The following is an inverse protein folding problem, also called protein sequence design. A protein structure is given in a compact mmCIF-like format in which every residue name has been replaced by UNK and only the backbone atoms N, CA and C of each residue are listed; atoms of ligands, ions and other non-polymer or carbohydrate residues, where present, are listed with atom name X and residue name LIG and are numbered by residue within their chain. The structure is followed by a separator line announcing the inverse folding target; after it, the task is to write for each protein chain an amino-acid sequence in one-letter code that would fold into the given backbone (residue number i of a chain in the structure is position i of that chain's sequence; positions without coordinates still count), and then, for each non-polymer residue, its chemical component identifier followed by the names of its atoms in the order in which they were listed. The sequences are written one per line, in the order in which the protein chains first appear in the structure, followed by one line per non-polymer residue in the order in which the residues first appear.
data_IF_172327694517
#
_entry.id   IF_172327694517
#
_cell.length_a   1.000
_cell.length_b   1.000
_cell.length_c   1.000
_cell.angle_alpha   90.00
_cell.angle_beta   90.00
_cell.angle_gamma   90.00
#
_symmetry.space_group_name_H-M   'P 1'
#
loop_
_entity.id
_entity.type
_entity.pdbx_description
1 polymer ?
#
# COMPACT_ATOMS: atom_id res chain seq x y z
N UNK A 1 44.36 -31.57 -29.70
CA UNK A 1 43.64 -32.69 -30.19
C UNK A 1 41.99 -32.57 -30.16
N UNK A 2 41.98 -32.26 -31.16
CA UNK A 2 40.76 -32.72 -32.04
C UNK A 2 39.30 -32.63 -31.53
N UNK A 3 38.67 -31.62 -31.79
CA UNK A 3 37.48 -31.04 -32.55
C UNK A 3 36.63 -31.82 -33.51
N UNK A 4 35.83 -32.43 -32.80
CA UNK A 4 34.48 -33.19 -33.64
C UNK A 4 33.65 -32.33 -33.53
N UNK A 5 32.83 -31.46 -34.74
CA UNK A 5 31.74 -30.91 -34.74
C UNK A 5 30.52 -32.36 -35.59
N UNK A 6 29.57 -32.58 -35.25
CA UNK A 6 28.13 -32.76 -35.53
C UNK A 6 27.04 -31.84 -35.30
N UNK A 7 27.06 -31.30 -36.77
CA UNK A 7 25.90 -30.82 -37.50
C UNK A 7 24.82 -32.21 -37.54
N UNK A 8 23.70 -31.35 -37.08
CA UNK A 8 22.11 -31.94 -37.45
C UNK A 8 21.39 -31.06 -37.65
N UNK A 9 20.75 -31.52 -38.95
CA UNK A 9 19.74 -30.39 -39.95
C UNK A 9 18.24 -30.25 -39.09
N UNK A 10 17.87 -29.18 -38.56
CA UNK A 10 16.47 -28.94 -38.14
C UNK A 10 15.62 -28.89 -39.61
N UNK A 11 14.58 -29.65 -39.96
CA UNK A 11 13.58 -29.86 -41.30
C UNK A 11 12.65 -28.78 -40.75
N UNK A 12 12.26 -27.79 -41.38
CA UNK A 12 11.28 -26.70 -41.64
C UNK A 12 10.03 -27.29 -41.63
N UNK A 13 8.88 -27.43 -40.55
CA UNK A 13 7.39 -27.48 -40.74
C UNK A 13 6.83 -26.41 -40.78
N UNK A 14 6.66 -25.94 -41.97
CA UNK A 14 5.07 -24.58 -42.09
C UNK A 14 4.21 -25.21 -41.67
N UNK A 15 3.26 -24.87 -40.51
CA UNK A 15 1.84 -25.20 -40.07
C UNK A 15 1.42 -23.61 -40.92
N UNK A 16 0.28 -23.75 -41.56
CA UNK A 16 -0.67 -22.89 -42.22
C UNK A 16 -1.69 -22.19 -41.03
N UNK A 17 -1.73 -21.46 -40.83
CA UNK A 17 -2.62 -21.37 -39.88
C UNK A 17 -3.53 -20.22 -41.11
N UNK A 18 -4.88 -20.86 -40.55
CA UNK A 18 -5.97 -20.12 -41.25
C UNK A 18 -6.61 -19.41 -40.82
N UNK A 19 -6.18 -17.92 -41.09
CA UNK A 19 -7.17 -16.47 -40.78
C UNK A 19 -8.46 -16.60 -41.10
N UNK A 20 -8.96 -17.17 -40.01
CA UNK A 20 -10.49 -16.83 -40.41
C UNK A 20 -11.34 -14.99 -39.76
N UNK A 21 -11.62 -14.53 -40.73
CA UNK A 21 -12.01 -13.57 -41.09
C UNK A 21 -13.32 -13.22 -40.34
N UNK A 22 -13.60 -12.03 -39.54
CA UNK A 22 -14.80 -12.22 -38.33
C UNK A 22 -15.53 -12.11 -39.57
N UNK A 23 -16.72 -12.09 -39.51
CA UNK A 23 -18.12 -12.07 -40.44
C UNK A 23 -18.78 -10.28 -39.54
N UNK A 24 -18.72 -9.71 -40.77
CA UNK A 24 -19.06 -7.77 -40.50
C UNK A 24 -20.55 -8.37 -39.98
N UNK A 25 -20.86 -8.35 -38.35
CA UNK A 25 -22.50 -8.13 -38.22
C UNK A 25 -22.92 -6.78 -38.21
N UNK A 26 -23.68 -6.12 -39.52
CA UNK A 26 -24.45 -5.05 -39.42
C UNK A 26 -25.70 -4.60 -38.55
N UNK A 27 -25.23 -3.95 -37.79
CA UNK A 27 -26.16 -3.67 -36.56
C UNK A 27 -26.84 -2.70 -36.89
N UNK A 28 -28.06 -2.30 -36.73
CA UNK A 28 -29.01 -1.16 -37.12
C UNK A 28 -29.30 -0.39 -35.95
N UNK A 29 -28.61 0.88 -36.49
CA UNK A 29 -28.13 2.21 -35.63
C UNK A 29 -29.74 2.74 -35.48
N UNK A 30 -30.34 2.35 -34.41
CA UNK A 30 -31.52 2.81 -33.64
C UNK A 30 -30.68 4.44 -33.08
N UNK A 31 -30.47 5.54 -33.21
CA UNK A 31 -29.79 6.22 -32.19
C UNK A 31 -31.22 7.33 -31.76
N UNK A 32 -31.48 6.72 -30.63
CA UNK A 32 -32.46 7.51 -30.14
C UNK A 32 -31.74 8.40 -28.87
N UNK A 33 -31.86 10.01 -29.93
CA UNK A 33 -31.11 10.89 -29.79
C UNK A 33 -31.92 11.48 -28.77
N UNK A 34 -31.92 11.04 -26.98
CA UNK A 34 -32.40 11.66 -25.44
C UNK A 34 -31.33 12.70 -25.84
N UNK A 35 -32.58 13.82 -25.76
CA UNK A 35 -32.56 15.16 -25.80
C UNK A 35 -31.81 15.67 -24.37
N UNK A 36 -30.68 15.41 -23.75
CA UNK A 36 -30.52 15.47 -22.20
C UNK A 36 -31.59 17.19 -22.11
N UNK A 37 -32.03 17.29 -21.22
CA UNK A 37 -32.46 18.66 -20.51
C UNK A 37 -31.11 19.24 -20.12
N UNK A 38 -30.97 21.36 -21.00
CA UNK A 38 -30.16 21.73 -20.72
C UNK A 38 -30.56 22.12 -19.44
N UNK A 39 -29.30 21.25 -18.56
CA UNK A 39 -29.41 22.51 -16.74
C UNK A 39 -28.96 23.70 -17.13
N UNK A 40 -30.36 24.11 -16.24
CA UNK A 40 -30.04 25.56 -15.76
C UNK A 40 -28.66 26.22 -15.44
N UNK A 41 -28.14 26.81 -15.91
CA UNK A 41 -26.95 27.45 -15.53
C UNK A 41 -27.08 28.83 -14.63
N UNK A 42 -27.72 28.71 -13.23
CA UNK A 42 -27.74 29.60 -12.55
C UNK A 42 -26.45 29.37 -11.62
N UNK A 43 -25.03 30.57 -11.50
CA UNK A 43 -23.99 30.08 -10.59
C UNK A 43 -24.40 29.76 -9.65
N UNK A 44 -24.69 28.87 -9.06
CA UNK A 44 -24.61 28.45 -7.65
C UNK A 44 -23.62 29.05 -6.71
N UNK A 45 -23.83 30.25 -6.09
CA UNK A 45 -22.52 30.34 -5.15
C UNK A 45 -22.37 29.95 -4.09
N UNK A 46 -21.79 28.77 -4.34
CA UNK A 46 -21.19 27.61 -3.17
C UNK A 46 -20.43 28.80 -1.71
N UNK A 47 -21.09 29.09 -0.90
CA UNK A 47 -20.22 29.62 -0.13
C UNK A 47 -18.47 29.09 0.73
N UNK A 48 -17.94 30.00 -0.01
CA UNK A 48 -16.43 29.37 0.36
C UNK A 48 -16.57 28.35 1.48
N UNK A 49 -16.61 27.87 2.27
CA UNK A 49 -16.12 26.87 3.27
C UNK A 49 -14.74 27.52 3.72
N UNK A 50 -14.60 28.13 4.61
CA UNK A 50 -12.61 28.93 4.93
C UNK A 50 -13.00 27.53 6.48
N UNK A 51 -11.88 26.73 6.22
CA UNK A 51 -11.68 25.94 7.16
C UNK A 51 -10.31 27.25 8.18
N UNK A 52 -10.89 27.14 9.21
CA UNK A 52 -10.30 27.88 9.97
C UNK A 52 -8.79 27.07 10.69
N UNK A 53 -7.78 27.27 10.75
CA UNK A 53 -6.70 26.42 11.27
C UNK A 53 -6.92 26.51 13.00
N UNK A 54 -6.70 25.37 13.00
CA UNK A 54 -6.68 24.71 14.60
C UNK A 54 -5.61 24.21 15.33
N UNK A 55 -4.79 24.22 16.13
CA UNK A 55 -3.75 23.56 16.92
C UNK A 55 -3.89 21.80 16.87
N UNK A 56 -3.27 21.96 16.19
CA UNK A 56 -2.57 20.10 16.08
C UNK A 56 -1.16 19.84 17.13
N UNK A 57 -1.38 18.99 17.75
CA UNK A 57 -0.40 17.70 17.87
C UNK A 57 -0.71 16.66 17.74
N UNK A 58 -0.06 16.06 17.26
CA UNK A 58 0.43 14.56 17.23
C UNK A 58 2.08 14.17 17.45
N UNK A 59 1.81 12.38 17.74
CA UNK A 59 3.07 11.98 17.80
C UNK A 59 3.60 11.29 16.79
N UNK A 60 4.71 11.25 15.88
CA UNK A 60 4.76 10.75 14.60
C UNK A 60 6.36 10.57 14.44
N UNK A 61 6.47 9.14 14.51
CA UNK A 61 7.56 8.20 14.99
C UNK A 61 8.17 8.28 16.34
N UNK A 62 7.46 7.85 17.29
CA UNK A 62 8.35 8.96 18.66
C UNK A 62 8.08 10.18 19.12
N UNK A 63 8.23 10.87 18.11
CA UNK A 63 8.56 12.21 17.87
C UNK A 63 6.97 13.30 18.06
N UNK A 64 7.36 14.17 19.26
CA UNK A 64 5.99 15.28 19.22
C UNK A 64 6.54 16.29 17.97
N UNK A 65 5.42 16.23 16.90
CA UNK A 65 5.43 17.25 16.22
C UNK A 65 4.22 18.43 16.56
N UNK A 66 4.36 19.37 16.56
CA UNK A 66 3.31 20.56 17.04
C UNK A 66 3.56 21.00 17.88
N UNK A 67 3.08 21.77 18.90
CA UNK A 67 1.35 22.79 18.33
C UNK A 67 1.69 23.51 17.07
N UNK A 68 1.06 23.26 15.31
CA UNK A 68 0.98 23.93 14.51
C UNK A 68 -0.25 24.42 14.43
N UNK A 69 -0.42 25.46 13.59
CA UNK A 69 -1.47 25.86 13.40
C UNK A 69 -1.98 24.98 11.87
N UNK A 70 -3.16 24.15 11.88
CA UNK A 70 -3.18 23.59 10.47
C UNK A 70 -4.99 24.00 10.16
N UNK A 71 -5.10 23.69 8.85
CA UNK A 71 -6.51 23.83 8.56
C UNK A 71 -7.44 22.51 8.53
N UNK A 72 -8.39 22.83 9.16
CA UNK A 72 -9.36 22.06 9.76
C UNK A 72 -9.60 20.62 8.68
N UNK A 73 -9.65 20.85 7.36
CA UNK A 73 -10.07 20.10 6.11
C UNK A 73 -8.95 19.49 5.87
N UNK A 74 -7.51 19.83 6.45
CA UNK A 74 -6.37 18.96 5.75
C UNK A 74 -6.25 17.65 6.00
N UNK A 75 -5.71 16.75 5.30
CA UNK A 75 -5.76 15.27 5.09
C UNK A 75 -4.94 14.96 5.95
N UNK A 76 -4.35 13.60 6.59
CA UNK A 76 -3.12 13.51 7.73
C UNK A 76 -1.67 13.32 6.61
N UNK A 77 -1.98 12.92 5.03
CA UNK A 77 -1.16 12.61 3.98
C UNK A 77 -0.50 13.93 3.82
N UNK A 78 -1.22 15.28 3.63
CA UNK A 78 -0.78 16.27 3.33
C UNK A 78 0.15 17.16 4.61
N UNK A 79 -0.56 16.34 6.33
CA UNK A 79 0.33 17.22 6.64
C UNK A 79 1.48 16.21 7.29
N UNK A 80 1.56 15.20 6.95
CA UNK A 80 2.88 14.43 6.78
C UNK A 80 3.70 15.26 5.79
N UNK A 81 3.23 15.50 4.68
CA UNK A 81 4.50 15.90 3.52
C UNK A 81 4.69 17.42 3.82
N UNK A 82 4.30 18.51 4.00
CA UNK A 82 3.59 19.25 4.04
C UNK A 82 4.34 19.84 5.49
N UNK A 83 3.92 19.67 6.55
CA UNK A 83 3.95 20.14 7.35
C UNK A 83 5.22 19.13 8.33
N UNK A 84 4.94 18.07 8.44
CA UNK A 84 6.47 17.20 9.18
C UNK A 84 7.18 16.71 8.15
N UNK A 85 7.41 16.89 6.83
CA UNK A 85 8.66 16.79 6.23
C UNK A 85 8.66 14.89 6.01
N UNK A 86 7.66 14.25 6.07
CA UNK A 86 7.53 12.66 5.54
C UNK A 86 6.47 12.32 4.39
N UNK A 87 7.71 12.45 3.92
CA UNK A 87 7.29 11.79 2.00
C UNK A 87 6.92 10.34 1.93
N UNK A 88 7.37 9.58 2.97
CA UNK A 88 7.35 7.98 2.59
C UNK A 88 5.79 7.13 2.66
N UNK A 89 4.82 7.99 2.65
CA UNK A 89 3.46 7.20 2.62
C UNK A 89 2.93 8.19 1.55
N UNK A 90 2.04 7.16 0.71
CA UNK A 90 2.33 7.90 -0.47
C UNK A 90 0.68 8.30 -1.58
N UNK A 91 0.76 9.10 -2.04
CA UNK A 91 -1.02 9.46 -2.30
C UNK A 91 -1.05 8.66 -3.72
N UNK A 92 -1.31 7.66 -3.99
CA UNK A 92 -2.12 6.58 -5.16
C UNK A 92 -3.34 6.98 -5.63
N UNK A 93 -4.23 6.77 -4.88
CA UNK A 93 -5.72 6.97 -5.23
C UNK A 93 -6.92 8.28 -4.79
N UNK A 94 -6.40 8.68 -3.41
CA UNK A 94 -6.90 9.78 -2.70
C UNK A 94 -8.13 9.40 -2.62
N UNK A 95 -8.55 8.57 -2.69
CA UNK A 95 -10.26 7.73 -2.37
C UNK A 95 -10.32 6.43 -1.30
N UNK A 96 -9.13 6.31 -0.32
CA UNK A 96 -8.95 5.08 0.56
C UNK A 96 -9.13 3.52 0.09
N UNK A 97 -8.91 3.24 -1.71
CA UNK A 97 -8.85 2.16 -1.90
C UNK A 97 -7.22 1.20 -2.04
N UNK A 98 -6.55 2.12 -2.59
CA UNK A 98 -5.27 1.36 -2.87
C UNK A 98 -4.06 0.73 -1.56
N UNK A 99 -4.51 1.77 -0.18
CA UNK A 99 -3.73 1.27 0.75
C UNK A 99 -2.30 2.13 0.35
N UNK A 100 -1.98 2.39 -0.28
CA UNK A 100 -0.37 3.13 -0.65
C UNK A 100 -0.35 4.30 0.41
N UNK A 101 -0.85 4.74 1.14
CA UNK A 101 -0.66 5.96 2.42
C UNK A 101 -1.35 5.59 3.29
N UNK A 102 -1.44 4.26 3.45
CA UNK A 102 -1.96 3.55 5.44
C UNK A 102 -0.70 4.14 6.45
N UNK A 103 -0.90 5.09 6.98
CA UNK A 103 0.19 4.86 9.02
C UNK A 103 -0.35 4.00 9.70
N UNK A 104 0.40 3.69 10.61
CA UNK A 104 -0.25 3.11 11.66
C UNK A 104 -0.63 3.95 12.82
N UNK A 105 -1.98 3.24 13.28
CA UNK A 105 -2.22 4.09 14.68
C UNK A 105 -1.97 3.14 15.90
N UNK A 106 -0.89 4.18 17.04
CA UNK A 106 -1.28 2.99 18.20
C UNK A 106 -2.11 3.68 19.21
N UNK A 107 -2.78 2.15 19.24
CA UNK A 107 -3.58 2.88 20.49
C UNK A 107 -3.87 2.48 21.50
N UNK A 108 -4.18 3.36 22.61
CA UNK A 108 -3.46 3.25 24.33
C UNK A 108 -3.60 1.76 24.65
N UNK A 109 -4.57 1.02 24.24
CA UNK A 109 -4.58 -0.49 25.01
C UNK A 109 -3.40 -1.28 24.04
N UNK A 110 -2.29 -0.90 23.83
CA UNK A 110 -1.00 -1.41 23.26
C UNK A 110 -1.31 -2.76 21.80
N UNK A 111 -2.38 -2.11 21.09
CA UNK A 111 -3.21 -2.53 19.75
C UNK A 111 -2.20 -1.34 18.78
N UNK A 112 -2.73 -1.69 17.98
CA UNK A 112 -1.75 -1.14 16.29
C UNK A 112 -2.95 -1.09 15.29
N UNK A 113 -3.28 -0.34 14.73
CA UNK A 113 -4.43 -0.70 13.40
C UNK A 113 -3.91 0.01 11.93
N UNK A 114 -4.42 0.01 10.59
CA UNK A 114 -4.10 0.58 9.44
C UNK A 114 -5.20 1.90 9.55
N UNK A 115 -4.65 2.82 9.48
CA UNK A 115 -5.39 4.23 8.82
C UNK A 115 -4.90 4.70 7.29
N UNK A 116 -5.83 5.22 6.48
CA UNK A 116 -5.74 5.54 5.29
C UNK A 116 -5.66 7.21 5.40
N UNK A 117 -4.55 7.53 5.42
CA UNK A 117 -3.76 8.81 5.31
C UNK A 117 -4.68 10.01 4.45
N UNK A 118 -4.93 9.35 3.03
CA UNK A 118 -5.07 10.32 2.61
C UNK A 118 -6.83 10.29 2.51
N UNK A 119 -7.80 9.95 2.99
CA UNK A 119 -9.14 10.24 3.22
C UNK A 119 -9.25 10.73 4.82
N UNK A 120 -8.12 10.51 6.10
CA UNK A 120 -8.45 10.87 7.41
C UNK A 120 -7.82 12.26 7.89
N UNK A 121 -8.87 13.18 7.80
CA UNK A 121 -8.47 14.21 8.73
C UNK A 121 -7.47 14.39 9.58
N UNK A 122 -5.89 15.08 9.30
CA UNK A 122 -5.18 15.43 10.55
C UNK A 122 -5.73 15.95 11.67
N UNK A 123 -6.74 16.39 12.03
CA UNK A 123 -6.92 16.92 13.41
C UNK A 123 -8.19 15.52 14.20
N UNK A 124 -8.31 14.55 13.54
CA UNK A 124 -8.09 13.36 14.10
C UNK A 124 -7.21 12.56 14.84
N UNK A 125 -6.12 13.13 14.17
CA UNK A 125 -4.60 12.04 14.65
C UNK A 125 -4.51 13.19 16.32
N UNK A 126 -5.11 14.36 16.33
CA UNK A 126 -4.65 15.44 17.89
C UNK A 126 -4.76 14.59 18.97
N UNK A 127 -3.02 14.69 19.74
CA UNK A 127 -2.88 13.84 20.85
C UNK A 127 -2.81 12.26 20.62
N UNK A 128 -2.71 11.80 19.57
CA UNK A 128 -2.34 10.49 19.12
C UNK A 128 -0.81 9.94 18.57
N UNK A 129 -0.89 8.56 18.54
CA UNK A 129 0.66 8.30 18.16
C UNK A 129 0.15 7.59 16.91
N UNK A 130 1.12 7.86 16.12
CA UNK A 130 1.01 7.03 14.59
C UNK A 130 2.73 6.64 14.76
N UNK A 131 2.99 5.98 13.35
CA UNK A 131 3.89 5.33 12.57
C UNK A 131 4.10 5.53 11.10
N UNK A 132 4.70 6.02 10.53
CA UNK A 132 5.29 5.72 8.82
C UNK A 132 6.44 5.04 8.81
N UNK A 133 6.27 4.46 7.21
CA UNK A 133 7.16 3.93 7.42
C UNK A 133 8.76 4.35 7.07
N UNK A 134 8.75 5.80 7.62
CA UNK A 134 10.66 6.32 7.89
C UNK A 134 10.83 6.01 9.36
N UNK A 135 9.79 5.38 10.45
CA UNK A 135 10.04 5.28 11.32
C UNK A 135 10.35 3.32 11.71
N UNK A 136 10.06 2.67 10.63
CA UNK A 136 10.32 1.50 10.77
C UNK A 136 11.56 0.92 10.90
N UNK A 137 12.77 2.23 10.43
CA UNK A 137 14.33 1.46 10.29
C UNK A 137 14.70 2.33 11.71
N UNK A 138 15.66 1.22 12.19
CA UNK A 138 16.83 2.21 13.48
C UNK A 138 17.90 3.34 12.74
N UNK A 139 17.46 4.20 13.13
CA UNK A 139 18.40 5.20 12.69
C UNK A 139 19.68 5.58 13.72
N UNK A 140 21.05 5.80 13.33
CA UNK A 140 21.91 6.64 14.13
C UNK A 140 21.89 8.37 14.16
N UNK A 141 22.59 8.84 15.03
CA UNK A 141 22.21 10.00 15.75
C UNK A 141 22.92 11.19 14.29
N UNK A 142 23.17 10.47 13.03
CA UNK A 142 23.16 10.91 11.98
C UNK A 142 22.40 11.17 10.57
N UNK A 143 21.28 10.35 11.45
CA UNK A 143 19.88 10.28 10.70
C UNK A 143 20.46 8.90 9.27
N UNK A 144 21.23 8.28 9.40
CA UNK A 144 21.50 7.15 8.46
C UNK A 144 21.05 5.78 9.28
N UNK A 145 20.16 5.14 8.10
CA UNK A 145 19.62 3.41 8.51
C UNK A 145 20.67 2.58 8.63
N UNK A 146 20.68 2.81 10.13
CA UNK A 146 21.93 1.42 10.56
C UNK A 146 21.51 -0.29 10.66
N UNK A 147 19.61 -0.09 10.77
CA UNK A 147 19.04 -1.47 10.78
C UNK A 147 17.98 -1.34 10.16
N UNK A 148 17.47 -1.89 9.42
CA UNK A 148 15.94 -2.49 8.92
C UNK A 148 14.91 -3.40 9.62
N UNK A 149 13.91 -2.62 9.38
CA UNK A 149 13.02 -3.67 10.34
C UNK A 149 12.73 -5.22 9.77
N UNK A 150 12.38 -6.43 10.19
CA UNK A 150 12.67 -8.14 9.69
C UNK A 150 11.94 -7.81 8.35
N UNK A 151 10.37 -7.09 8.59
CA UNK A 151 9.51 -7.03 7.42
C UNK A 151 10.40 -6.46 5.91
N UNK A 152 10.81 -5.00 6.34
CA UNK A 152 11.52 -3.94 5.36
C UNK A 152 13.09 -5.19 4.93
N UNK A 153 13.99 -5.99 5.82
CA UNK A 153 15.10 -6.79 5.41
C UNK A 153 14.15 -7.69 4.18
N UNK A 154 13.26 -8.48 4.51
CA UNK A 154 12.25 -9.39 3.65
C UNK A 154 12.14 -8.92 2.74
N UNK A 155 11.29 -7.85 2.25
CA UNK A 155 10.75 -6.94 1.06
C UNK A 155 12.00 -6.95 0.32
N UNK A 156 13.38 -6.90 0.81
CA UNK A 156 14.47 -6.52 -0.17
C UNK A 156 14.91 -8.10 -0.30
N UNK A 157 15.10 -8.73 0.57
CA UNK A 157 15.72 -10.01 0.28
C UNK A 157 14.61 -11.37 -0.98
N UNK A 158 13.67 -11.16 -1.06
CA UNK A 158 12.38 -11.28 -1.82
C UNK A 158 12.11 -10.92 -3.10
N UNK A 159 13.18 -9.40 -3.23
CA UNK A 159 12.44 -8.26 -4.69
C UNK A 159 11.35 -8.05 -4.55
N UNK A 160 10.76 -7.93 -3.30
CA UNK A 160 9.31 -7.42 -3.08
C UNK A 160 8.63 -6.63 -4.33
N UNK A 161 9.54 -5.74 -4.53
CA UNK A 161 8.57 -4.76 -4.99
C UNK A 161 9.57 -4.20 -6.06
N UNK A 162 8.85 -3.07 -7.10
CA UNK A 162 9.50 -2.66 -8.21
C UNK A 162 9.72 -0.83 -8.21
N UNK A 163 8.61 -0.55 -8.86
CA UNK A 163 8.60 0.94 -8.74
C UNK A 163 8.61 1.46 -6.67
N UNK A 164 8.33 0.57 -6.14
CA UNK A 164 8.61 0.38 -4.55
C UNK A 164 6.93 2.00 -4.05
N UNK A 165 5.97 2.82 -5.04
CA UNK A 165 5.14 3.40 -4.38
C UNK A 165 4.40 2.67 -3.47
N UNK A 166 3.16 1.36 -3.77
CA UNK A 166 2.89 0.62 -3.10
C UNK A 166 3.47 0.26 -1.70
N UNK A 167 5.18 -0.08 -1.53
CA UNK A 167 5.66 -0.61 -0.37
C UNK A 167 5.29 -0.33 0.69
N UNK A 168 5.40 0.96 0.70
CA UNK A 168 5.32 1.74 2.07
C UNK A 168 3.71 1.08 3.03
N UNK A 169 2.97 1.04 2.15
CA UNK A 169 1.41 0.59 2.47
C UNK A 169 1.40 -1.03 3.07
N UNK A 170 2.30 -1.99 2.54
CA UNK A 170 2.57 -3.21 2.79
C UNK A 170 3.41 -3.20 3.86
N UNK A 171 4.41 -2.67 4.15
CA UNK A 171 5.06 -2.82 4.91
C UNK A 171 4.43 -2.52 6.44
N UNK A 172 3.53 -0.93 6.55
CA UNK A 172 2.90 -0.93 7.62
C UNK A 172 2.02 -2.06 7.85
N UNK A 173 1.22 -2.52 6.95
CA UNK A 173 0.15 -3.44 7.05
C UNK A 173 0.63 -4.95 7.47
N UNK A 174 1.71 -5.63 7.23
CA UNK A 174 2.83 -6.24 7.18
C UNK A 174 2.88 -6.08 8.90
N UNK A 175 3.77 -5.09 9.72
CA UNK A 175 3.86 -4.40 10.77
C UNK A 175 2.37 -4.75 11.47
N UNK A 176 1.53 -4.29 11.27
CA UNK A 176 -0.09 -4.47 11.87
C UNK A 176 -0.29 -5.84 11.60
N UNK A 177 -0.23 -6.62 11.11
CA UNK A 177 -0.51 -8.39 11.12
C UNK A 177 0.54 -8.74 12.18
N UNK A 178 1.85 -8.51 11.90
CA UNK A 178 3.29 -9.30 12.81
C UNK A 178 2.70 -8.89 14.00
N UNK A 179 2.55 -7.56 14.68
CA UNK A 179 2.10 -7.42 15.83
C UNK A 179 1.08 -8.04 16.73
N UNK A 180 -0.29 -8.33 15.76
CA UNK A 180 -1.45 -8.62 16.10
C UNK A 180 -0.93 -10.37 16.55
N UNK A 181 0.01 -11.09 15.84
CA UNK A 181 0.21 -12.34 15.72
C UNK A 181 1.19 -12.48 16.98
N UNK A 182 2.04 -11.50 17.56
CA UNK A 182 2.66 -11.57 18.46
C UNK A 182 2.15 -11.91 19.89
N UNK A 183 0.69 -11.10 19.62
CA UNK A 183 -0.19 -11.10 20.63
C UNK A 183 -1.52 -12.74 20.67
N UNK A 184 -1.83 -12.97 19.27
CA UNK A 184 -2.60 -13.89 19.05
C UNK A 184 -2.11 -14.79 17.80
N UNK A 185 -0.94 -15.88 18.09
CA UNK A 185 -0.36 -16.41 17.44
C UNK A 185 -1.45 -17.57 16.28
N UNK A 186 -1.19 -17.59 15.13
CA UNK A 186 -1.95 -18.62 14.66
C UNK A 186 -1.93 -19.51 14.12
N UNK A 187 -2.74 -20.52 13.76
CA UNK A 187 -2.33 -22.01 13.31
C UNK A 187 -1.78 -22.23 11.92
N UNK A 188 -0.47 -22.95 11.84
CA UNK A 188 0.03 -23.44 10.63
C UNK A 188 -0.84 -23.46 9.49
N UNK A 189 -1.79 -23.97 9.62
CA UNK A 189 -2.92 -24.10 8.21
C UNK A 189 -3.65 -22.32 7.74
N UNK A 190 -3.62 -22.08 8.72
CA UNK A 190 -4.40 -20.62 8.54
C UNK A 190 -3.21 -19.60 8.11
N UNK A 191 -2.17 -19.64 7.96
CA UNK A 191 -0.81 -18.95 7.93
C UNK A 191 -1.56 -17.66 6.17
N UNK A 192 -1.95 -19.19 5.32
CA UNK A 192 -1.61 -18.13 4.22
C UNK A 192 -3.04 -17.39 3.93
N UNK A 193 -4.00 -17.95 4.88
CA UNK A 193 -5.70 -17.06 4.65
C UNK A 193 -5.27 -15.87 5.39
N UNK A 194 -4.62 -15.94 6.66
CA UNK A 194 -4.20 -14.45 7.41
C UNK A 194 -3.65 -13.36 6.81
N UNK A 195 -2.34 -14.06 6.15
CA UNK A 195 -1.56 -12.80 5.43
C UNK A 195 -2.12 -12.30 4.18
N UNK A 196 -3.29 -12.99 3.81
CA UNK A 196 -3.84 -12.48 2.57
C UNK A 196 -4.92 -11.95 2.70
N UNK A 197 -5.43 -12.14 4.01
CA UNK A 197 -6.56 -11.05 4.52
C UNK A 197 -6.04 -9.87 4.95
N UNK A 198 -5.10 -9.57 5.51
CA UNK A 198 -3.97 -8.49 5.67
C UNK A 198 -3.46 -7.68 4.56
N UNK A 199 -3.56 -7.99 3.77
CA UNK A 199 -2.77 -7.36 2.31
C UNK A 199 -3.92 -7.53 1.21
N UNK A 200 -5.04 -7.86 0.85
CA UNK A 200 -5.64 -7.97 0.01
C UNK A 200 -6.08 -6.69 -0.49
N UNK A 201 -6.06 -5.95 0.54
CA UNK A 201 -6.81 -4.46 0.78
C UNK A 201 -5.53 -3.25 -0.16
N UNK A 202 -4.66 -3.97 -0.64
CA UNK A 202 -3.75 -3.19 -0.70
C UNK A 202 -3.32 -3.61 -2.30
N UNK A 203 -3.28 -2.44 -3.01
CA UNK A 203 -3.19 -2.74 -4.40
C UNK A 203 -1.14 -2.07 -5.27
N UNK A 204 -1.10 -3.45 -5.62
CA UNK A 204 0.01 -2.95 -6.46
C UNK A 204 0.07 -3.38 -8.20
N UNK A 205 0.30 -2.79 -9.09
CA UNK A 205 0.03 -2.25 -10.17
C UNK A 205 1.27 -3.47 -10.96
N UNK A 206 2.37 -3.80 -10.70
CA UNK A 206 3.95 -3.67 -10.76
C UNK A 206 4.36 -5.35 -10.47
N UNK A 207 3.77 -5.51 -8.90
CA UNK A 207 4.15 -7.09 -8.89
C UNK A 207 3.84 -7.95 -9.24
N UNK A 208 2.42 -8.29 -9.17
CA UNK A 208 1.87 -9.34 -8.99
C UNK A 208 1.11 -10.15 -7.43
N UNK A 209 1.84 -9.53 -6.75
CA UNK A 209 1.64 -9.84 -5.23
C UNK A 209 2.25 -10.73 -4.42
N UNK A 210 3.08 -11.46 -5.23
CA UNK A 210 3.22 -13.23 -4.99
C UNK A 210 4.46 -12.99 -3.83
N UNK A 211 5.98 -11.67 -4.16
CA UNK A 211 6.78 -11.74 -3.45
C UNK A 211 6.58 -11.19 -2.03
N UNK A 212 5.27 -10.20 -2.29
CA UNK A 212 5.15 -9.34 -0.77
C UNK A 212 4.48 -10.24 -0.01
N UNK A 213 3.34 -11.76 -0.42
CA UNK A 213 3.59 -12.59 0.32
C UNK A 213 4.02 -13.03 0.65
N UNK A 214 4.99 -14.09 -0.13
CA UNK A 214 6.30 -14.91 0.47
C UNK A 214 6.95 -14.17 1.27
N UNK A 215 7.61 -12.92 1.34
CA UNK A 215 8.46 -12.84 2.39
C UNK A 215 7.55 -12.03 3.84
N UNK A 216 6.45 -11.85 3.91
CA UNK A 216 5.88 -11.54 4.86
C UNK A 216 5.52 -13.37 5.67
N UNK A 217 5.26 -14.16 4.47
CA UNK A 217 5.42 -15.28 5.03
C UNK A 217 7.02 -15.97 5.82
N UNK A 218 7.60 -15.86 4.89
CA UNK A 218 8.76 -15.66 5.49
C UNK A 218 9.20 -15.38 7.15
N UNK A 219 8.60 -13.85 7.36
CA UNK A 219 8.95 -13.20 8.35
C UNK A 219 8.01 -14.04 9.63
N UNK A 220 6.75 -14.44 9.44
CA UNK A 220 5.50 -15.30 9.95
C UNK A 220 6.05 -16.47 10.22
N UNK A 221 6.88 -17.13 9.45
CA UNK A 221 7.19 -18.54 9.51
C UNK A 221 8.47 -18.52 10.30
N UNK A 222 9.33 -17.84 10.24
CA UNK A 222 10.53 -17.78 11.07
C UNK A 222 11.04 -17.33 12.60
N UNK A 223 9.61 -16.00 12.63
CA UNK A 223 9.96 -15.35 13.69
C UNK A 223 8.72 -16.43 15.21
N UNK A 224 9.83 -16.56 16.14
CA UNK A 224 8.94 -17.92 17.26
C UNK A 224 7.94 -16.62 17.39
N UNK A 225 6.78 -17.08 17.93
CA UNK A 225 5.73 -17.26 18.43
C UNK A 225 4.84 -16.64 18.12
N UNK A 226 5.12 -16.86 16.41
CA UNK A 226 3.88 -15.98 16.04
C UNK A 226 2.77 -16.76 15.10
N UNK A 227 3.39 -18.07 14.82
CA UNK A 227 2.37 -19.41 14.63
C UNK A 227 2.61 -20.77 15.85
N UNK A 228 1.75 -21.27 16.13
CA UNK A 228 1.28 -22.14 17.04
C UNK A 228 1.92 -23.40 16.45
N UNK A 229 2.83 -23.80 17.83
CA UNK A 229 3.24 -25.27 17.30
C UNK A 229 2.16 -26.00 17.19
N UNK A 230 2.57 -27.27 16.24
CA UNK A 230 1.60 -28.39 16.30
C UNK A 230 1.62 -28.99 17.26
N UNK A 231 0.36 -29.16 18.19
CA UNK A 231 -0.14 -29.58 19.17
C UNK A 231 0.11 -31.45 19.10
#
# INVERSE_FOLDING_TARGET
MTIAQTAASAASAASAASVVAPAAASAPASASTATVPARPAAPVERPLVRFQPKPLSVTVNGKSVGPMQVPEGLMMIEFLHEYAGLTGSRLGCGQGICHACVVILDKPDGTSEEVRSCITGAHFFHGRSIRTIEGHAKRNDAGEVVELSPIQQKFLEHFSFQCGYCTPGFVNAATVLIERLKREPVAKADVERTITGALDAHLCRCTGYVRYYEAVKDVVMTTPGLVKDAA
#
